data_IF_662942106982
#
_entry.id   IF_662942106982
#
_cell.length_a   1.000
_cell.length_b   1.000
_cell.length_c   1.000
_cell.angle_alpha   90.00
_cell.angle_beta   90.00
_cell.angle_gamma   90.00
#
_symmetry.space_group_name_H-M   'P 1'
#
loop_
_entity.id
_entity.type
_entity.pdbx_description
1 polymer ?
#
# COMPACT_ATOMS: atom_id res chain seq x y z
N UNK A 1 7.10 -5.44 -41.40
CA UNK A 1 8.84 -5.06 -41.92
C UNK A 1 9.14 -5.00 -40.81
N UNK A 2 10.44 -5.90 -40.83
CA UNK A 2 11.45 -6.65 -40.12
C UNK A 2 12.52 -5.67 -39.88
N UNK A 3 12.84 -4.82 -38.41
CA UNK A 3 13.82 -4.39 -38.11
C UNK A 3 14.46 -4.69 -36.60
N UNK A 4 14.87 -5.92 -36.35
CA UNK A 4 15.41 -6.67 -35.43
C UNK A 4 16.31 -5.57 -34.96
N UNK A 5 16.59 -5.75 -33.43
CA UNK A 5 17.93 -5.03 -33.11
C UNK A 5 19.00 -5.28 -33.52
N UNK A 6 19.82 -4.28 -34.41
CA UNK A 6 21.39 -4.00 -34.70
C UNK A 6 21.96 -4.01 -33.24
N UNK A 7 22.40 -4.86 -33.21
CA UNK A 7 23.23 -5.47 -31.56
C UNK A 7 24.26 -4.45 -31.46
N UNK A 8 25.02 -3.78 -32.63
CA UNK A 8 25.83 -2.68 -33.10
C UNK A 8 25.86 -1.56 -32.36
N UNK A 9 24.24 -1.20 -32.83
CA UNK A 9 24.20 -0.05 -32.23
C UNK A 9 23.25 0.42 -30.78
N UNK A 10 22.53 -0.81 -30.62
CA UNK A 10 22.70 -0.90 -28.47
C UNK A 10 24.11 -0.83 -27.66
N UNK A 11 25.14 -1.24 -28.17
CA UNK A 11 25.98 -1.33 -27.34
C UNK A 11 26.69 -0.07 -27.23
N UNK A 12 26.69 0.63 -28.22
CA UNK A 12 27.22 2.04 -28.46
C UNK A 12 26.45 3.07 -27.74
N UNK A 13 25.08 2.71 -27.56
CA UNK A 13 23.84 3.61 -26.86
C UNK A 13 24.47 3.15 -25.36
N UNK A 14 24.38 1.81 -24.96
CA UNK A 14 24.91 1.39 -23.31
C UNK A 14 26.31 2.18 -22.92
N UNK A 15 27.30 1.92 -23.61
CA UNK A 15 28.57 2.37 -23.89
C UNK A 15 28.69 3.97 -23.80
N UNK A 16 27.86 4.73 -24.66
CA UNK A 16 27.84 5.82 -24.29
C UNK A 16 27.08 6.77 -23.03
N UNK A 17 26.22 5.90 -22.44
CA UNK A 17 25.11 5.89 -21.08
C UNK A 17 25.93 5.66 -19.90
N UNK A 18 26.60 4.39 -19.80
CA UNK A 18 27.71 4.17 -19.51
C UNK A 18 28.82 5.32 -18.66
N UNK A 19 29.36 5.28 -19.52
CA UNK A 19 30.59 6.93 -20.11
C UNK A 19 30.10 8.07 -19.21
N UNK A 20 28.86 8.23 -19.59
CA UNK A 20 28.08 9.71 -19.02
C UNK A 20 27.80 9.75 -17.58
N UNK A 21 27.18 8.29 -16.93
CA UNK A 21 26.85 8.27 -15.90
C UNK A 21 28.47 8.32 -14.63
N UNK A 22 29.43 7.72 -15.26
CA UNK A 22 30.85 7.98 -14.84
C UNK A 22 31.10 8.95 -14.25
N UNK A 23 31.28 10.01 -15.63
CA UNK A 23 31.79 11.35 -15.24
C UNK A 23 30.69 12.19 -14.54
N UNK A 24 29.03 11.90 -14.35
CA UNK A 24 28.59 12.54 -13.89
C UNK A 24 28.71 12.25 -12.31
N UNK A 25 29.42 10.84 -12.09
CA UNK A 25 29.77 10.80 -10.94
C UNK A 25 31.26 10.79 -10.22
N UNK A 26 31.43 11.61 -10.92
CA UNK A 26 33.06 12.16 -10.68
C UNK A 26 33.86 11.49 -11.08
N UNK A 27 33.78 9.90 -11.56
CA UNK A 27 34.88 8.85 -10.93
C UNK A 27 35.38 8.58 -12.56
N UNK A 28 36.91 8.21 -12.32
CA UNK A 28 37.77 7.81 -13.46
C UNK A 28 37.43 6.06 -13.90
N UNK A 29 37.53 6.15 -15.05
CA UNK A 29 37.93 4.86 -15.29
C UNK A 29 38.45 3.85 -14.18
N UNK A 30 39.46 3.75 -13.65
CA UNK A 30 40.49 3.11 -13.04
C UNK A 30 39.62 2.84 -11.91
N UNK A 31 38.86 3.56 -11.41
CA UNK A 31 38.04 3.38 -10.02
C UNK A 31 36.98 3.10 -10.42
N UNK A 32 35.95 3.00 -11.23
CA UNK A 32 34.67 2.40 -11.67
C UNK A 32 35.03 0.82 -12.05
N UNK A 33 36.35 0.75 -12.58
CA UNK A 33 36.44 -0.89 -12.89
C UNK A 33 37.05 -1.69 -11.67
N UNK A 34 37.76 -0.74 -10.38
CA UNK A 34 38.10 -1.42 -9.28
C UNK A 34 36.77 -1.67 -8.26
N UNK A 35 36.10 -0.87 -8.45
CA UNK A 35 34.48 -0.79 -7.74
C UNK A 35 33.99 -1.89 -8.26
N UNK A 36 33.89 -1.63 -9.22
CA UNK A 36 33.09 -3.11 -10.35
C UNK A 36 33.66 -4.52 -10.01
N UNK A 37 34.82 -4.17 -9.89
CA UNK A 37 35.73 -5.72 -9.80
C UNK A 37 35.55 -6.13 -11.61
N UNK A 38 36.32 -5.33 -12.29
CA UNK A 38 36.45 -5.42 -13.47
C UNK A 38 37.53 -4.57 -14.00
N UNK A 39 38.13 -5.20 -15.57
CA UNK A 39 39.52 -4.38 -15.65
C UNK A 39 39.09 -3.43 -16.66
N UNK A 40 40.00 -2.15 -16.47
CA UNK A 40 40.03 -1.19 -17.30
C UNK A 40 39.71 -1.17 -18.64
N UNK A 41 40.79 -2.28 -19.24
CA UNK A 41 40.27 -2.25 -21.01
C UNK A 41 39.13 -3.07 -21.40
N UNK A 42 38.12 -3.50 -19.67
CA UNK A 42 36.98 -3.88 -20.49
C UNK A 42 36.35 -2.92 -20.57
N UNK A 43 36.35 -1.65 -19.65
CA UNK A 43 35.87 -0.57 -19.54
C UNK A 43 35.52 0.24 -20.49
N UNK A 44 37.12 0.26 -20.86
CA UNK A 44 37.27 0.93 -22.22
C UNK A 44 36.10 0.16 -23.51
N UNK A 45 36.56 -0.77 -23.44
CA UNK A 45 35.92 -1.34 -24.64
C UNK A 45 34.50 -1.19 -24.31
N UNK A 46 33.43 -1.41 -23.43
CA UNK A 46 32.10 -1.32 -23.02
C UNK A 46 31.95 -0.13 -23.68
N UNK A 47 32.32 1.33 -22.65
CA UNK A 47 32.38 2.69 -23.38
C UNK A 47 32.80 2.80 -24.24
N UNK A 48 33.03 2.28 -25.71
CA UNK A 48 33.61 2.58 -26.89
C UNK A 48 32.05 1.75 -27.58
N UNK A 49 31.43 1.03 -26.75
CA UNK A 49 30.13 0.22 -27.74
C UNK A 49 30.47 -1.12 -28.38
N UNK A 50 31.74 -1.66 -27.85
CA UNK A 50 32.64 -2.73 -28.23
C UNK A 50 32.66 -4.16 -27.13
N UNK A 51 31.59 -5.23 -27.75
CA UNK A 51 31.75 -6.23 -26.80
C UNK A 51 30.51 -6.76 -26.30
N UNK A 52 30.39 -7.50 -25.93
CA UNK A 52 29.43 -8.50 -25.75
C UNK A 52 29.03 -8.33 -24.46
N UNK A 53 28.82 -7.64 -23.22
CA UNK A 53 28.81 -7.29 -21.68
C UNK A 53 27.81 -8.68 -21.19
N UNK A 54 28.21 -9.56 -20.57
CA UNK A 54 26.96 -10.54 -19.38
C UNK A 54 26.13 -9.54 -18.36
N UNK A 55 25.14 -9.76 -18.62
CA UNK A 55 23.81 -9.51 -17.39
C UNK A 55 24.47 -8.74 -15.72
N UNK A 56 24.96 -10.29 -15.63
CA UNK A 56 25.89 -9.92 -13.99
C UNK A 56 26.97 -9.03 -13.84
N UNK A 57 27.88 -8.95 -14.96
CA UNK A 57 28.70 -7.75 -15.21
C UNK A 57 28.25 -6.15 -15.66
N UNK A 58 27.18 -6.25 -15.80
CA UNK A 58 26.24 -4.83 -16.17
C UNK A 58 25.61 -4.82 -14.61
N UNK A 59 25.43 -5.49 -13.87
CA UNK A 59 24.67 -5.28 -12.83
C UNK A 59 25.88 -4.82 -11.65
N UNK A 60 26.96 -5.61 -11.95
CA UNK A 60 28.57 -4.87 -11.14
C UNK A 60 28.67 -3.16 -11.37
N UNK A 61 28.34 -3.02 -12.64
CA UNK A 61 28.76 -1.75 -13.02
C UNK A 61 27.66 -0.67 -12.39
N UNK A 62 26.42 -1.02 -12.91
CA UNK A 62 25.32 -0.57 -12.34
C UNK A 62 25.51 -0.09 -10.72
N UNK A 63 25.39 -0.94 -9.66
CA UNK A 63 25.89 -1.16 -8.53
C UNK A 63 27.13 -0.21 -7.70
N UNK A 64 28.00 0.07 -8.52
CA UNK A 64 29.21 0.58 -8.70
C UNK A 64 28.74 2.18 -9.07
N UNK A 65 27.85 2.34 -9.49
CA UNK A 65 27.67 3.93 -10.44
C UNK A 65 26.03 4.11 -9.11
N UNK A 66 26.09 3.12 -8.23
CA UNK A 66 24.96 3.55 -7.12
C UNK A 66 23.45 3.51 -8.15
N UNK A 67 23.71 3.04 -9.78
CA UNK A 67 22.47 3.25 -10.20
C UNK A 67 21.73 1.85 -10.39
N UNK A 68 20.32 2.13 -10.86
CA UNK A 68 19.76 0.38 -11.22
C UNK A 68 20.10 -0.04 -12.32
N UNK A 69 19.72 -1.36 -12.68
CA UNK A 69 20.07 -1.93 -13.67
C UNK A 69 19.67 -1.70 -14.97
N UNK A 70 18.13 -1.16 -14.99
CA UNK A 70 17.54 -0.44 -15.84
C UNK A 70 17.55 0.90 -16.45
N UNK A 71 18.46 1.69 -15.40
CA UNK A 71 18.62 3.34 -16.35
C UNK A 71 19.79 2.93 -17.07
N UNK A 72 20.98 1.65 -16.92
CA UNK A 72 21.89 1.55 -18.14
C UNK A 72 21.55 1.19 -19.39
N UNK A 73 20.04 0.50 -19.36
CA UNK A 73 20.11 -0.13 -20.49
C UNK A 73 19.45 1.17 -21.77
N UNK A 74 20.14 0.88 -22.37
CA UNK A 74 19.42 2.42 -23.64
C UNK A 74 18.07 1.55 -23.76
N UNK A 75 17.18 2.90 -24.01
CA UNK A 75 15.74 3.09 -24.38
C UNK A 75 16.03 2.92 -26.21
N UNK A 76 16.37 1.84 -26.70
CA UNK A 76 16.83 1.84 -28.22
C UNK A 76 15.85 1.73 -29.25
N UNK A 77 14.41 2.48 -28.93
CA UNK A 77 13.33 2.92 -30.08
C UNK A 77 12.40 3.44 -29.19
N UNK A 78 11.64 4.65 -29.76
CA UNK A 78 10.52 5.13 -29.26
C UNK A 78 9.30 3.93 -29.16
N UNK A 79 8.77 3.58 -27.81
CA UNK A 79 8.60 2.26 -27.66
C UNK A 79 7.18 3.37 -27.85
N UNK A 80 6.55 3.02 -29.14
CA UNK A 80 4.88 3.53 -29.75
C UNK A 80 4.16 3.05 -28.90
N UNK A 81 4.17 1.94 -28.02
CA UNK A 81 3.61 1.50 -27.22
C UNK A 81 2.77 2.90 -26.03
N UNK A 82 1.66 2.58 -25.64
CA UNK A 82 1.07 3.05 -24.64
C UNK A 82 1.98 3.19 -23.40
N UNK A 83 2.70 2.32 -22.92
CA UNK A 83 3.42 2.01 -21.88
C UNK A 83 4.89 2.71 -22.27
N UNK A 84 5.56 2.97 -23.14
CA UNK A 84 6.84 3.29 -24.06
C UNK A 84 6.45 5.07 -23.88
N UNK A 85 5.37 5.42 -24.36
CA UNK A 85 4.95 7.06 -24.52
C UNK A 85 4.96 7.40 -22.82
N UNK A 86 4.15 6.49 -22.07
CA UNK A 86 4.26 6.96 -20.50
C UNK A 86 5.35 6.74 -20.03
N UNK A 87 6.37 6.30 -20.57
CA UNK A 87 7.98 6.12 -20.18
C UNK A 87 8.27 7.53 -20.20
N UNK A 88 8.89 7.47 -21.48
CA UNK A 88 9.27 8.96 -22.31
C UNK A 88 8.23 10.58 -21.06
N UNK A 89 6.91 10.37 -20.56
CA UNK A 89 6.42 11.41 -20.09
C UNK A 89 7.10 11.66 -19.14
N UNK A 90 7.47 10.11 -18.41
CA UNK A 90 8.40 9.68 -16.89
C UNK A 90 9.71 10.69 -16.76
N UNK A 91 10.03 10.37 -18.12
CA UNK A 91 12.17 10.62 -18.20
C UNK A 91 12.51 11.91 -18.05
N UNK A 92 10.96 12.30 -18.83
CA UNK A 92 10.94 13.92 -18.64
C UNK A 92 10.87 14.92 -18.09
N UNK A 93 10.26 14.21 -16.84
CA UNK A 93 9.39 14.83 -15.84
C UNK A 93 10.14 15.25 -14.85
N UNK A 94 10.07 16.35 -14.00
CA UNK A 94 10.52 17.02 -12.71
C UNK A 94 10.19 16.26 -11.76
N UNK A 95 11.15 16.30 -10.86
CA UNK A 95 11.03 15.30 -9.23
C UNK A 95 9.74 15.66 -9.03
N UNK A 96 9.30 17.14 -8.72
CA UNK A 96 8.25 17.62 -8.03
C UNK A 96 6.84 16.74 -9.09
N UNK A 97 6.98 16.64 -10.29
CA UNK A 97 5.98 15.99 -11.11
C UNK A 97 6.09 14.82 -11.43
N UNK A 98 7.38 13.71 -10.35
CA UNK A 98 7.07 12.18 -10.54
C UNK A 98 6.60 12.10 -9.10
N UNK A 99 6.79 13.32 -7.72
CA UNK A 99 5.81 13.01 -6.41
C UNK A 99 4.47 12.77 -7.16
N UNK A 100 4.13 13.87 -7.47
CA UNK A 100 2.49 13.65 -7.84
C UNK A 100 1.57 13.10 -9.34
N UNK A 101 2.63 12.12 -10.00
CA UNK A 101 2.30 11.22 -10.98
C UNK A 101 2.14 9.61 -10.19
N UNK A 102 3.40 9.97 -9.41
CA UNK A 102 3.83 8.62 -8.07
C UNK A 102 2.18 8.26 -7.63
N UNK A 103 1.83 9.42 -6.56
CA UNK A 103 0.99 9.64 -6.31
C UNK A 103 -0.42 9.28 -6.94
N UNK A 104 -0.62 9.82 -8.03
CA UNK A 104 -1.57 10.07 -8.92
C UNK A 104 -2.05 8.33 -9.32
N UNK A 105 -0.90 7.38 -10.10
CA UNK A 105 -0.75 6.30 -10.61
C UNK A 105 -1.20 5.48 -9.34
N UNK A 106 -0.78 5.65 -7.91
CA UNK A 106 -0.99 5.31 -6.50
C UNK A 106 -2.32 5.58 -6.29
N UNK A 107 -3.22 6.26 -6.90
CA UNK A 107 -4.44 6.84 -6.37
C UNK A 107 -5.52 5.77 -7.96
N UNK A 108 -4.88 6.00 -8.71
CA UNK A 108 -5.56 4.92 -10.05
C UNK A 108 -5.74 3.33 -9.44
N UNK A 109 -4.61 2.49 -9.03
CA UNK A 109 -4.06 1.46 -8.56
C UNK A 109 -5.20 1.42 -7.34
N UNK A 110 -5.49 2.46 -6.55
CA UNK A 110 -6.71 2.06 -5.36
C UNK A 110 -8.19 2.54 -5.85
N UNK A 111 -8.50 3.02 -7.30
CA UNK A 111 -9.80 2.97 -7.96
C UNK A 111 -10.31 1.75 -7.99
N UNK A 112 -10.08 0.48 -7.76
CA UNK A 112 -10.80 -0.94 -7.92
C UNK A 112 -10.55 -1.79 -6.75
N UNK A 113 -12.05 -1.44 -5.72
CA UNK A 113 -12.49 -1.56 -4.39
C UNK A 113 -10.97 -2.92 -4.18
N UNK A 114 -9.65 -2.42 -4.08
CA UNK A 114 -8.53 -3.49 -3.67
C UNK A 114 -8.30 -3.86 -2.75
N UNK A 115 -8.71 -3.20 -1.70
CA UNK A 115 -8.25 -3.51 -0.55
C UNK A 115 -9.18 -4.55 0.82
N UNK A 116 -8.45 -5.07 0.92
CA UNK A 116 -9.63 -6.07 2.27
C UNK A 116 -10.00 -4.87 3.04
N UNK A 117 -11.37 -5.38 4.13
CA UNK A 117 -12.01 -4.19 4.95
C UNK A 117 -11.50 -4.47 6.27
N UNK A 118 -10.89 -3.76 7.60
CA UNK A 118 -10.83 -4.38 8.40
C UNK A 118 -11.51 -3.44 9.49
N UNK A 119 -12.15 -4.32 10.14
CA UNK A 119 -13.05 -3.80 11.28
C UNK A 119 -12.65 -3.81 12.39
N UNK A 120 -13.01 -2.38 12.75
CA UNK A 120 -12.02 -2.02 14.17
C UNK A 120 -12.80 -1.68 15.71
N UNK A 121 -12.52 -1.98 16.86
CA UNK A 121 -13.30 -1.83 17.97
C UNK A 121 -13.30 -2.92 18.94
N UNK A 122 -13.52 -2.27 20.21
CA UNK A 122 -13.31 -2.99 21.69
C UNK A 122 -14.54 -4.30 21.15
N UNK A 123 -14.15 -5.61 22.32
CA UNK A 123 -15.29 -6.71 21.86
C UNK A 123 -16.53 -5.95 22.05
N UNK A 124 -17.90 -7.40 21.38
CA UNK A 124 -19.24 -6.49 21.88
C UNK A 124 -19.35 -5.12 20.59
N UNK A 125 -18.18 -4.62 20.41
CA UNK A 125 -18.76 -3.72 18.89
C UNK A 125 -19.38 -3.95 17.67
N UNK A 126 -19.77 -5.36 17.86
CA UNK A 126 -20.48 -6.54 16.31
C UNK A 126 -19.61 -6.73 15.42
N UNK A 127 -18.26 -6.49 15.29
CA UNK A 127 -17.36 -6.76 14.58
C UNK A 127 -17.52 -7.55 13.67
N UNK A 128 -17.52 -9.49 14.48
CA UNK A 128 -17.66 -10.80 13.63
C UNK A 128 -19.20 -10.87 13.12
N UNK A 129 -20.07 -10.01 14.02
CA UNK A 129 -21.42 -10.55 12.98
C UNK A 129 -21.85 -9.58 11.72
N UNK A 130 -21.29 -8.14 12.26
CA UNK A 130 -21.19 -6.80 10.78
C UNK A 130 -20.15 -7.90 10.09
N UNK A 131 -19.41 -8.14 10.20
CA UNK A 131 -17.94 -8.70 9.22
C UNK A 131 -18.55 -9.84 8.35
N UNK A 132 -19.56 -10.90 8.72
CA UNK A 132 -20.20 -12.09 8.61
C UNK A 132 -21.05 -11.51 7.51
N UNK A 133 -21.99 -10.60 8.03
CA UNK A 133 -23.15 -9.98 6.98
C UNK A 133 -22.49 -9.52 5.74
N UNK A 134 -21.71 -8.16 6.06
CA UNK A 134 -20.74 -8.11 5.09
C UNK A 134 -20.19 -8.48 4.11
N UNK A 135 -18.78 -9.15 4.63
CA UNK A 135 -18.87 -10.42 3.16
C UNK A 135 -19.22 -11.35 2.94
N UNK A 136 -20.55 -11.66 3.12
CA UNK A 136 -21.53 -12.47 2.52
C UNK A 136 -22.08 -11.21 1.67
N UNK A 137 -22.32 -10.24 1.46
CA UNK A 137 -22.75 -9.06 0.71
C UNK A 137 -22.07 -8.88 -0.33
N UNK A 138 -20.46 -8.56 0.19
CA UNK A 138 -19.67 -8.50 -0.96
C UNK A 138 -19.14 -9.91 -1.89
N UNK A 139 -19.47 -11.20 -1.39
CA UNK A 139 -18.92 -12.15 -2.02
C UNK A 139 -17.67 -12.19 -1.93
N UNK A 140 -17.15 -11.89 -0.69
CA UNK A 140 -15.29 -12.04 -0.16
C UNK A 140 -15.61 -13.10 1.24
N UNK A 141 -14.04 -13.28 1.42
CA UNK A 141 -14.02 -14.31 2.84
C UNK A 141 -14.24 -13.17 3.49
N UNK A 142 -14.60 -13.52 5.05
CA UNK A 142 -14.72 -13.33 6.32
C UNK A 142 -13.32 -14.05 7.30
N UNK A 143 -12.44 -13.29 7.67
CA UNK A 143 -11.23 -14.01 8.58
C UNK A 143 -11.47 -12.80 9.47
N UNK A 144 -11.50 -13.88 10.77
CA UNK A 144 -11.34 -13.27 12.28
C UNK A 144 -9.98 -13.34 12.56
N UNK A 145 -9.09 -12.43 12.67
CA UNK A 145 -7.51 -11.99 13.42
C UNK A 145 -7.12 -12.89 15.03
N UNK A 146 -7.83 -12.90 15.63
CA UNK A 146 -7.71 -13.40 17.05
C UNK A 146 -7.31 -14.42 16.73
N UNK A 147 -8.63 -15.80 15.71
CA UNK A 147 -8.22 -17.09 15.70
C UNK A 147 -7.23 -17.66 14.32
N UNK A 148 -6.65 -16.63 13.78
CA UNK A 148 -5.26 -17.03 13.19
C UNK A 148 -4.32 -16.60 13.76
N UNK A 149 -4.09 -16.12 14.97
CA UNK A 149 -3.00 -15.56 15.93
C UNK A 149 -2.90 -17.12 16.57
N UNK A 150 -4.17 -17.48 17.41
CA UNK A 150 -4.57 -18.80 17.79
C UNK A 150 -3.69 -20.13 17.24
N UNK A 151 -4.03 -20.32 15.87
CA UNK A 151 -3.64 -21.07 15.20
C UNK A 151 -1.96 -21.34 14.39
N UNK A 152 -1.30 -19.70 14.75
CA UNK A 152 0.01 -19.40 14.42
C UNK A 152 0.65 -20.04 15.26
N UNK A 153 -0.27 -19.52 16.65
CA UNK A 153 0.48 -19.99 18.39
C UNK A 153 0.60 -21.36 18.40
N UNK A 154 -0.42 -22.19 18.36
CA UNK A 154 -1.04 -23.60 18.40
C UNK A 154 -1.35 -23.47 20.10
N UNK A 155 -2.01 -22.23 20.71
CA UNK A 155 -2.30 -21.85 21.80
C UNK A 155 -3.72 -20.78 21.90
N UNK A 156 -4.23 -21.12 22.99
CA UNK A 156 -5.33 -19.44 22.76
C UNK A 156 -4.53 -18.64 23.26
N UNK A 157 -5.43 -17.31 22.84
CA UNK A 157 -4.56 -16.22 22.87
C UNK A 157 -4.83 -15.70 24.82
N UNK A 158 -5.61 -16.57 25.66
CA UNK A 158 -5.65 -16.51 27.22
C UNK A 158 -4.08 -17.01 27.36
N UNK A 159 -3.61 -18.55 27.21
CA UNK A 159 -2.46 -18.60 27.56
C UNK A 159 -1.57 -18.13 26.78
N UNK A 160 -1.54 -17.67 25.70
CA UNK A 160 -0.58 -16.63 24.95
C UNK A 160 -0.11 -15.71 25.63
N UNK A 161 -0.82 -14.81 26.68
CA UNK A 161 -0.55 -13.76 27.43
C UNK A 161 -0.07 -14.50 28.63
N UNK A 162 -0.94 -15.42 29.08
CA UNK A 162 -0.18 -16.12 30.32
C UNK A 162 0.98 -16.20 30.62
N UNK A 163 1.70 -16.95 29.02
CA UNK A 163 3.14 -17.75 29.26
C UNK A 163 3.81 -17.09 28.82
N UNK A 164 3.81 -16.24 27.76
CA UNK A 164 4.39 -15.60 26.74
C UNK A 164 4.54 -14.14 26.94
N UNK A 165 2.93 -13.33 27.44
CA UNK A 165 3.05 -11.65 27.75
C UNK A 165 2.70 -11.18 26.37
N UNK A 166 2.69 -9.46 26.99
CA UNK A 166 2.32 -8.66 26.18
C UNK A 166 3.01 -8.65 24.66
N UNK A 167 4.21 -8.41 24.92
CA UNK A 167 5.50 -8.38 24.08
C UNK A 167 5.38 -9.03 23.31
N UNK A 168 5.48 -10.70 23.55
CA UNK A 168 5.69 -11.48 22.35
C UNK A 168 4.15 -11.69 21.64
N UNK A 169 2.91 -11.26 21.84
CA UNK A 169 1.53 -10.62 21.50
C UNK A 169 1.90 -9.89 20.23
N UNK A 170 2.04 -8.70 20.53
CA UNK A 170 2.63 -7.94 19.83
C UNK A 170 3.45 -8.03 18.37
N UNK A 171 4.24 -8.94 18.97
CA UNK A 171 5.40 -9.36 17.69
C UNK A 171 5.03 -10.50 16.99
N UNK A 172 3.96 -10.90 17.42
CA UNK A 172 3.53 -12.22 16.35
C UNK A 172 1.92 -11.49 15.86
N UNK A 173 1.39 -10.86 16.38
CA UNK A 173 0.60 -9.77 16.01
C UNK A 173 1.02 -9.30 14.73
N UNK A 174 1.91 -8.43 14.94
CA UNK A 174 2.73 -7.87 13.83
C UNK A 174 3.21 -9.10 12.42
N UNK A 175 4.03 -9.74 12.75
CA UNK A 175 4.35 -10.80 11.59
C UNK A 175 2.83 -11.20 11.30
N UNK A 176 2.02 -11.51 11.41
CA UNK A 176 1.06 -12.74 11.03
C UNK A 176 -0.01 -11.69 10.42
N UNK A 177 0.01 -10.24 11.33
CA UNK A 177 -0.72 -9.70 10.21
C UNK A 177 -0.15 -8.83 8.71
N UNK A 178 1.53 -9.02 8.53
CA UNK A 178 2.41 -8.80 7.21
C UNK A 178 2.35 -9.90 6.64
N UNK A 179 2.31 -11.14 6.68
CA UNK A 179 1.76 -11.85 6.34
C UNK A 179 0.91 -12.44 5.81
N UNK A 180 -0.28 -12.35 6.12
CA UNK A 180 -1.30 -12.19 5.79
C UNK A 180 -2.08 -11.29 4.42
N UNK A 181 -1.99 -10.06 4.88
CA UNK A 181 -1.90 -8.80 3.67
C UNK A 181 -0.99 -8.64 3.05
N UNK A 182 -0.02 -9.69 2.89
CA UNK A 182 1.13 -9.67 1.81
C UNK A 182 0.42 -10.94 0.41
N UNK A 183 -0.19 -11.99 1.35
CA UNK A 183 -0.66 -12.78 0.66
C UNK A 183 -2.12 -12.85 0.06
N UNK A 184 -3.18 -11.87 0.91
CA UNK A 184 -4.51 -12.38 0.97
C UNK A 184 -5.57 -11.99 -0.41
N UNK A 185 -5.75 -12.18 -1.13
CA UNK A 185 -6.78 -11.45 -1.92
C UNK A 185 -7.76 -11.16 -0.77
N UNK A 186 -8.48 -10.03 -1.41
CA UNK A 186 -9.64 -9.39 -0.93
C UNK A 186 -10.32 -9.73 0.27
N UNK A 187 -11.01 -9.57 1.22
CA UNK A 187 -11.42 -10.28 2.64
C UNK A 187 -11.51 -9.03 3.45
N UNK A 188 -12.35 -9.77 4.62
CA UNK A 188 -13.21 -8.92 5.53
C UNK A 188 -12.61 -9.40 6.80
N UNK A 189 -11.77 -8.61 7.21
CA UNK A 189 -11.19 -8.72 8.66
C UNK A 189 -11.71 -8.16 9.97
N UNK A 190 -12.33 -8.96 10.54
CA UNK A 190 -12.55 -8.33 12.22
C UNK A 190 -11.03 -8.69 12.89
N UNK A 191 -10.39 -7.59 13.50
CA UNK A 191 -9.03 -7.31 14.18
C UNK A 191 -9.45 -7.60 15.41
N UNK A 192 -8.43 -7.70 16.70
CA UNK A 192 -8.36 -8.01 17.97
C UNK A 192 -8.42 -6.31 18.52
N UNK A 193 -9.28 -6.18 19.16
CA UNK A 193 -9.85 -4.76 19.95
C UNK A 193 -8.71 -4.12 20.68
N UNK A 194 -7.19 -4.28 20.54
CA UNK A 194 -6.04 -3.73 20.95
C UNK A 194 -4.98 -3.45 20.22
N UNK A 195 -5.41 -3.82 18.39
CA UNK A 195 -4.30 -3.49 17.49
C UNK A 195 -4.26 -2.08 17.28
N UNK A 196 -5.14 -1.07 17.24
CA UNK A 196 -5.08 0.46 17.51
C UNK A 196 -3.72 0.70 18.18
N UNK A 197 -3.53 0.25 19.31
CA UNK A 197 -2.41 0.86 20.13
C UNK A 197 -1.24 0.15 19.72
N UNK A 198 -0.88 -0.89 18.93
CA UNK A 198 0.30 -1.56 17.87
C UNK A 198 0.29 -0.78 16.65
N UNK A 199 1.63 0.36 17.20
CA UNK A 199 1.22 1.87 16.16
C UNK A 199 1.76 0.97 14.82
N UNK A 200 3.05 0.14 14.75
CA UNK A 200 3.65 -0.29 13.49
C UNK A 200 2.20 -0.66 12.68
N UNK A 201 1.60 -2.09 13.11
CA UNK A 201 0.60 -3.46 12.76
C UNK A 201 -0.49 -2.38 12.66
N UNK A 202 -1.07 -1.14 13.32
CA UNK A 202 -2.11 -0.10 12.79
C UNK A 202 -1.90 1.03 11.84
N UNK A 203 -0.86 1.57 11.64
CA UNK A 203 -0.15 2.10 10.19
C UNK A 203 -0.19 1.34 9.04
N UNK A 204 0.54 -0.45 9.26
CA UNK A 204 0.23 -1.10 8.07
C UNK A 204 -1.03 -1.45 7.51
N UNK A 205 -2.48 -2.03 8.81
CA UNK A 205 -3.79 -2.02 8.23
C UNK A 205 -4.37 -0.63 7.60
N UNK A 206 -3.96 0.27 8.21
CA UNK A 206 -4.80 1.90 7.50
C UNK A 206 -3.69 2.49 5.93
N UNK A 207 -2.78 1.73 5.73
CA UNK A 207 -2.28 1.73 4.42
C UNK A 207 -3.10 1.04 3.10
N UNK A 208 -3.22 -0.46 4.21
CA UNK A 208 -3.55 -1.84 3.34
C UNK A 208 -5.13 -1.94 3.08
N UNK A 209 -5.79 -1.64 4.27
CA UNK A 209 -7.10 -1.89 4.30
C UNK A 209 -8.05 -0.52 4.47
N UNK A 210 -8.71 -0.93 3.69
CA UNK A 210 -10.13 0.18 4.41
C UNK A 210 -10.49 -0.03 5.26
N UNK A 211 -10.33 1.26 6.32
CA UNK A 211 -10.23 0.77 7.80
C UNK A 211 -12.08 1.66 8.54
N UNK A 212 -12.90 0.17 9.07
CA UNK A 212 -14.10 1.06 9.64
C UNK A 212 -14.06 0.37 10.87
N UNK A 213 -13.91 1.88 11.95
CA UNK A 213 -14.45 1.90 13.60
C UNK A 213 -16.12 1.30 13.59
N UNK A 214 -16.09 0.13 13.99
CA UNK A 214 -17.76 -0.23 14.90
C UNK A 214 -17.60 0.28 16.43
N UNK A 215 -18.47 1.47 16.59
CA UNK A 215 -18.72 2.40 17.50
C UNK A 215 -19.62 1.95 17.69
N UNK A 216 -19.69 1.39 19.73
CA UNK A 216 -20.35 1.56 20.82
C UNK A 216 -20.92 2.14 21.97
N UNK A 217 -22.14 2.19 22.69
CA UNK A 217 -21.86 2.89 23.49
C UNK A 217 -21.40 1.48 24.58
N UNK A 218 -20.65 2.01 25.78
CA UNK A 218 -20.06 1.29 26.64
C UNK A 218 -21.18 0.16 27.22
N UNK A 219 -22.68 0.85 27.80
CA UNK A 219 -23.67 -0.36 27.81
C UNK A 219 -24.11 -0.98 26.29
N UNK A 220 -23.97 -0.90 25.75
CA UNK A 220 -24.27 -1.84 24.38
C UNK A 220 -22.85 -2.76 24.17
N UNK A 221 -21.66 -2.54 24.29
CA UNK A 221 -20.66 -3.15 24.34
C UNK A 221 -20.74 -4.55 25.62
N UNK A 222 -21.27 -3.96 26.78
CA UNK A 222 -21.50 -4.59 28.05
C UNK A 222 -22.77 -5.90 27.52
N UNK A 223 -23.56 -5.04 27.36
CA UNK A 223 -24.73 -6.52 27.24
C UNK A 223 -24.22 -7.13 26.17
N UNK A 224 -24.25 -7.41 25.14
CA UNK A 224 -23.73 -7.66 24.00
C UNK A 224 -22.63 -8.92 24.36
N UNK A 225 -21.57 -8.80 25.51
CA UNK A 225 -20.75 -9.62 26.06
C UNK A 225 -21.12 -10.33 26.82
N UNK A 226 -22.04 -9.78 27.65
CA UNK A 226 -22.99 -10.73 28.50
C UNK A 226 -23.75 -11.32 27.92
N UNK A 227 -24.59 -11.16 27.02
CA UNK A 227 -25.48 -12.01 26.02
C UNK A 227 -24.75 -13.51 25.73
N UNK A 228 -23.43 -13.25 24.87
CA UNK A 228 -22.26 -14.05 24.62
C UNK A 228 -22.27 -15.27 25.62
N UNK A 229 -22.50 -15.11 26.55
CA UNK A 229 -21.78 -15.54 27.81
C UNK A 229 -20.53 -15.62 28.84
N UNK A 230 -19.83 -14.50 28.03
CA UNK A 230 -18.41 -14.46 28.54
C UNK A 230 -18.58 -13.28 29.69
N UNK A 231 -19.18 -13.22 31.15
CA UNK A 231 -19.39 -12.98 32.14
C UNK A 231 -17.91 -12.86 33.08
N UNK A 232 -16.73 -12.76 32.38
CA UNK A 232 -15.20 -13.15 32.91
C UNK A 232 -14.84 -11.40 33.70
N UNK A 233 -15.34 -10.70 32.50
CA UNK A 233 -14.35 -9.53 32.42
C UNK A 233 -15.96 -8.92 33.62
N UNK A 234 -16.45 -8.99 34.11
CA UNK A 234 -18.28 -8.18 35.09
C UNK A 234 -17.84 -9.15 35.79
N UNK A 235 -17.30 -10.32 36.09
CA UNK A 235 -17.72 -11.17 37.16
C UNK A 235 -16.68 -10.76 38.58
N UNK A 236 -16.90 -10.16 39.63
CA UNK A 236 -16.75 -9.71 40.82
C UNK A 236 -15.56 -8.19 40.41
N UNK A 237 -15.71 -8.12 39.49
CA UNK A 237 -15.19 -6.54 39.65
C UNK A 237 -16.69 -4.91 39.21
N UNK A 238 -16.59 -4.30 40.19
CA UNK A 238 -17.69 -3.38 40.45
C UNK A 238 -17.15 -2.50 39.40
N UNK A 239 -15.57 -2.12 39.19
CA UNK A 239 -15.09 -1.02 38.28
C UNK A 239 -15.15 -1.09 37.13
N UNK A 240 -15.58 -2.80 36.59
CA UNK A 240 -15.34 -2.87 35.73
C UNK A 240 -16.02 -2.19 34.05
N UNK A 241 -17.45 -1.67 34.49
CA UNK A 241 -17.97 -0.84 33.76
C UNK A 241 -17.08 0.74 33.48
N UNK A 242 -16.62 1.25 34.55
CA UNK A 242 -15.46 2.74 34.34
C UNK A 242 -14.15 2.55 33.86
N UNK A 243 -13.67 0.89 34.00
CA UNK A 243 -12.73 0.45 33.20
C UNK A 243 -12.58 0.52 31.85
N UNK A 244 -13.83 -0.47 31.22
CA UNK A 244 -14.47 -0.20 29.71
C UNK A 244 -14.40 1.05 29.38
N UNK A 245 -14.90 1.82 30.09
CA UNK A 245 -14.94 3.61 30.10
C UNK A 245 -13.71 4.41 29.71
N UNK A 246 -12.99 4.05 30.58
CA UNK A 246 -11.69 4.65 30.44
C UNK A 246 -10.94 4.04 29.34
N UNK A 247 -10.72 2.74 29.22
CA UNK A 247 -10.09 1.85 27.84
C UNK A 247 -10.81 2.22 26.79
N UNK A 248 -11.82 2.65 26.71
CA UNK A 248 -12.81 3.26 24.99
C UNK A 248 -12.55 4.42 25.26
N UNK A 249 -12.26 5.74 26.36
CA UNK A 249 -11.68 6.77 26.02
C UNK A 249 -10.08 7.12 25.63
N UNK A 250 -9.59 6.42 26.52
CA UNK A 250 -7.77 6.30 25.90
C UNK A 250 -7.86 5.86 24.38
N UNK A 251 -8.63 4.99 24.00
CA UNK A 251 -8.45 4.35 22.47
C UNK A 251 -9.17 5.24 21.40
N UNK A 252 -10.27 5.74 21.81
CA UNK A 252 -10.99 6.91 20.85
C UNK A 252 -9.91 7.84 19.82
N UNK A 253 -8.95 8.13 19.91
CA UNK A 253 -7.96 9.23 19.37
C UNK A 253 -7.58 8.25 18.14
N UNK A 254 -7.42 6.77 18.35
CA UNK A 254 -6.50 5.70 17.50
C UNK A 254 -7.37 5.31 16.91
N UNK A 255 -8.86 5.08 17.30
CA UNK A 255 -10.13 4.33 16.87
C UNK A 255 -10.46 5.10 15.61
N UNK A 256 -10.69 6.90 15.71
CA UNK A 256 -11.10 7.98 15.22
C UNK A 256 -10.28 8.16 13.63
N UNK A 257 -8.96 7.28 13.76
CA UNK A 257 -7.60 7.70 12.37
C UNK A 257 -8.14 6.40 11.54
N UNK A 258 -9.55 5.20 11.69
CA UNK A 258 -10.29 4.61 10.85
C UNK A 258 -11.05 5.42 9.49
N UNK A 259 -11.10 5.10 8.28
CA UNK A 259 -11.59 6.27 7.38
C UNK A 259 -13.40 6.57 7.33
N UNK A 260 -14.07 5.48 8.20
CA UNK A 260 -15.25 4.87 8.49
C UNK A 260 -15.85 4.65 9.72
N UNK A 261 -16.84 5.73 10.25
CA UNK A 261 -17.21 5.13 11.65
C UNK A 261 -18.49 4.70 11.49
N UNK A 262 -19.02 3.82 12.02
CA UNK A 262 -20.28 3.47 12.21
C UNK A 262 -20.55 2.99 13.96
N UNK A 263 -21.69 3.86 14.38
CA UNK A 263 -22.84 3.89 15.34
C UNK A 263 -23.06 2.67 15.34
N UNK A 264 -23.18 1.39 15.67
CA UNK A 264 -23.66 0.00 15.97
C UNK A 264 -24.39 0.36 17.31
N UNK A 265 -24.66 1.08 18.03
CA UNK A 265 -25.66 1.45 18.87
C UNK A 265 -27.06 2.09 18.26
N UNK A 266 -27.29 2.37 17.05
CA UNK A 266 -28.05 3.46 16.75
C UNK A 266 -28.70 2.38 15.53
N UNK A 267 -28.58 1.50 15.45
CA UNK A 267 -28.37 0.39 13.90
C UNK A 267 -28.50 -0.89 14.36
N UNK A 268 -29.34 -1.56 13.40
CA UNK A 268 -29.12 -2.94 13.60
C UNK A 268 -27.87 -3.73 12.93
N UNK A 269 -27.69 -4.42 12.76
CA UNK A 269 -26.81 -5.26 11.94
C UNK A 269 -26.71 -5.53 10.46
N UNK A 270 -28.48 -5.31 10.03
CA UNK A 270 -28.36 -4.87 8.99
C UNK A 270 -28.40 -3.62 8.00
N UNK A 271 -28.79 -2.81 8.87
CA UNK A 271 -28.82 -1.37 9.09
C UNK A 271 -27.09 -0.74 9.12
N UNK A 272 -26.26 -1.52 9.62
CA UNK A 272 -25.03 -0.86 9.87
C UNK A 272 -24.56 -1.63 8.56
N UNK A 273 -24.04 -2.82 8.00
CA UNK A 273 -23.90 -3.30 7.08
C UNK A 273 -24.27 -2.27 5.39
N UNK A 274 -25.98 -2.11 5.72
CA UNK A 274 -26.13 -1.16 4.51
C UNK A 274 -25.74 0.29 4.49
N UNK A 275 -25.54 1.02 5.69
CA UNK A 275 -24.49 2.21 5.85
C UNK A 275 -23.26 1.73 5.09
N UNK A 276 -22.78 0.91 5.91
CA UNK A 276 -21.19 0.26 5.03
C UNK A 276 -21.38 0.19 3.68
N UNK A 277 -22.02 -0.29 3.29
CA UNK A 277 -22.04 -0.94 1.78
C UNK A 277 -22.43 0.78 1.23
N UNK A 278 -23.00 1.72 1.53
CA UNK A 278 -23.75 3.01 0.96
C UNK A 278 -22.05 3.85 1.15
N UNK A 279 -21.62 4.05 2.35
CA UNK A 279 -20.39 4.56 2.04
C UNK A 279 -19.20 3.93 1.15
N UNK A 280 -19.20 2.68 0.94
CA UNK A 280 -18.10 1.91 0.36
C UNK A 280 -18.75 2.25 -1.70
N UNK A 281 -19.86 2.47 -1.53
CA UNK A 281 -20.68 2.73 -3.12
C UNK A 281 -20.25 4.13 -3.42
N UNK A 282 -20.40 5.03 -2.09
CA UNK A 282 -19.99 6.73 -2.88
C UNK A 282 -18.71 6.83 -2.71
N UNK A 283 -17.65 6.04 -1.82
CA UNK A 283 -16.34 6.62 -1.97
C UNK A 283 -15.96 5.66 -3.51
N UNK A 284 -16.27 4.86 -4.16
CA UNK A 284 -16.07 4.48 -5.67
C UNK A 284 -17.20 5.82 -6.41
N UNK A 285 -18.36 5.96 -6.41
CA UNK A 285 -19.19 6.75 -7.15
C UNK A 285 -18.45 8.37 -7.28
N UNK A 286 -18.24 8.57 -5.94
CA UNK A 286 -17.85 10.00 -6.02
C UNK A 286 -16.43 10.25 -6.79
N UNK A 287 -15.42 9.25 -6.71
CA UNK A 287 -14.34 9.12 -8.18
C UNK A 287 -14.55 9.00 -9.43
N UNK A 288 -15.91 8.15 -9.67
CA UNK A 288 -16.33 8.63 -11.17
C UNK A 288 -16.96 10.33 -11.24
N UNK A 289 -17.62 10.54 -10.49
CA UNK A 289 -17.57 11.63 -10.79
C UNK A 289 -16.51 13.09 -11.19
N UNK A 290 -15.41 12.51 -10.16
CA UNK A 290 -14.09 12.94 -10.62
C UNK A 290 -13.59 13.08 -11.97
N UNK A 291 -14.61 12.37 -13.05
CA UNK A 291 -13.35 12.25 -14.36
C UNK A 291 -13.04 13.38 -14.31
N UNK A 292 -11.93 13.45 -15.68
CA UNK A 292 -10.50 14.26 -15.87
C UNK A 292 -11.59 16.05 -16.05
N UNK A 293 -10.95 16.73 -15.21
CA UNK A 293 -11.44 17.93 -15.39
C UNK A 293 -11.36 18.26 -16.71
N UNK A 294 -12.29 19.03 -16.90
CA UNK A 294 -12.62 19.47 -18.86
C UNK A 294 -11.90 20.55 -18.81
N UNK A 295 -10.42 20.13 -19.58
CA UNK A 295 -9.76 21.77 -19.62
C UNK A 295 -10.79 22.81 -20.01
N UNK A 296 -10.37 24.02 -19.26
CA UNK A 296 -10.77 25.25 -19.55
C UNK A 296 -11.14 25.35 -21.22
N UNK A 297 -11.89 25.43 -22.15
CA UNK A 297 -11.20 25.65 -23.61
C UNK A 297 -11.28 26.96 -23.74
N UNK A 298 -8.87 26.77 -23.87
CA UNK A 298 -8.22 28.20 -23.89
C UNK A 298 -9.08 28.65 -25.19
N UNK A 299 -9.28 30.08 -25.14
CA UNK A 299 -9.70 30.72 -26.43
C UNK A 299 -9.03 30.78 -27.67
N UNK A 300 -9.33 30.12 -28.86
CA UNK A 300 -8.90 30.16 -30.15
C UNK A 300 -9.55 31.75 -30.46
N UNK A 301 -8.88 32.80 -30.27
CA UNK A 301 -9.24 33.97 -31.11
C UNK A 301 -8.04 34.53 -31.55
N UNK A 302 -7.73 34.31 -32.79
CA UNK A 302 -7.31 35.11 -34.05
C UNK A 302 -5.84 35.77 -33.75
N UNK A 303 -5.01 34.97 -34.54
CA UNK A 303 -4.21 35.89 -35.07
C UNK A 303 -4.21 35.76 -36.81
N UNK A 304 -4.64 36.53 -37.59
CA UNK A 304 -4.97 36.98 -38.90
C UNK A 304 -5.23 37.91 -39.08
N UNK A 305 -3.86 39.20 -39.75
CA UNK A 305 -4.05 40.15 -40.73
C UNK A 305 -3.63 40.90 -39.84
N UNK A 306 -2.17 41.37 -40.33
CA UNK A 306 -1.53 43.09 -40.33
C UNK A 306 -0.82 42.61 -41.63
N UNK A 307 -1.10 43.73 -42.55
CA UNK A 307 -0.40 43.49 -44.00
C UNK A 307 0.72 44.75 -43.52
N UNK A 308 1.77 44.91 -43.67
CA UNK A 308 3.14 46.21 -44.45
C UNK A 308 2.33 46.99 -44.79
N UNK A 309 2.33 48.52 -45.22
CA UNK A 309 3.85 48.98 -45.01
C UNK A 309 4.30 49.48 -43.81
#
# INVERSE_FOLDING_TARGET
MNHKYESGSFLRDLGTKVRALRLASGRSMQELAAQAGLSPRFLSQLEAGHGNISVARLAKIAEALEESLHSLIPTSKKDVSLRGQVWDLVESCPVEGLEELYNWLSRLQKKRIPHSIALVGVRGAGKSTIGKLLARRLGIPFVEFDAMLEREAGISLVELFAIHGESYYRQLEHDVMQKFLATSPRVVLATGGSLVTARETWGMVRRQCHTIWLKARPKDHWDRVAAQGDIRPMRNNPSAMDELKGMLKSREPLYSQAELTIDTSRHSPDQSVSLIWTALADSLGREKARGPARRPAAAARRVAGAKLP
#
